data_IF_001175722870
#
_entry.id   IF_001175722870
#
_cell.length_a   1.000
_cell.length_b   1.000
_cell.length_c   1.000
_cell.angle_alpha   90.00
_cell.angle_beta   90.00
_cell.angle_gamma   90.00
#
_symmetry.space_group_name_H-M   'P 1'
#
loop_
_entity.id
_entity.type
_entity.pdbx_description
1 polymer ?
#
# COMPACT_ATOMS: atom_id res chain seq x y z
N UNK A 1 -1.91 -33.02 5.38
CA UNK A 1 -2.74 -32.59 4.20
C UNK A 1 -2.06 -30.92 4.06
N UNK A 2 -1.11 -30.98 3.42
CA UNK A 2 0.18 -29.65 2.67
C UNK A 2 -1.38 -28.51 2.79
N UNK A 3 -1.88 -28.12 3.76
CA UNK A 3 -2.93 -26.92 3.38
C UNK A 3 -2.53 -25.70 2.80
N UNK A 4 -2.40 -26.38 1.13
CA UNK A 4 -2.17 -25.13 0.28
C UNK A 4 -3.20 -25.22 -0.92
N UNK A 5 -4.16 -24.44 -0.38
CA UNK A 5 -4.83 -24.14 -1.40
C UNK A 5 -5.24 -22.71 -2.60
N UNK A 6 -4.99 -23.45 -3.76
CA UNK A 6 -5.18 -22.58 -4.83
C UNK A 6 -6.34 -21.70 -4.82
N UNK A 7 -5.79 -20.28 -5.39
CA UNK A 7 -6.44 -19.29 -5.23
C UNK A 7 -7.90 -19.43 -6.11
N UNK A 8 -7.83 -19.90 -6.92
CA UNK A 8 -9.34 -20.58 -7.76
C UNK A 8 -10.26 -21.85 -7.64
N UNK A 9 -9.44 -22.86 -6.52
CA UNK A 9 -10.10 -23.74 -5.39
C UNK A 9 -10.84 -23.25 -4.56
N UNK A 10 -10.99 -21.92 -4.22
CA UNK A 10 -11.88 -20.88 -3.27
C UNK A 10 -13.20 -21.52 -3.40
N UNK A 11 -14.15 -21.81 -2.90
CA UNK A 11 -15.75 -22.01 -3.52
C UNK A 11 -16.54 -20.50 -3.04
N UNK A 12 -15.53 -19.66 -2.35
CA UNK A 12 -16.12 -17.91 -1.95
C UNK A 12 -15.80 -17.11 -2.94
N UNK A 13 -16.32 -16.55 -3.81
CA UNK A 13 -15.95 -16.04 -4.84
C UNK A 13 -15.30 -14.59 -4.49
N UNK A 14 -16.13 -14.44 -3.45
CA UNK A 14 -15.51 -12.77 -2.78
C UNK A 14 -13.99 -12.94 -2.05
N UNK A 15 -14.00 -13.56 -1.56
CA UNK A 15 -13.18 -14.20 -1.10
C UNK A 15 -11.70 -13.92 -1.77
N UNK A 16 -11.94 -15.03 -3.23
CA UNK A 16 -11.45 -15.09 -4.02
C UNK A 16 -10.72 -13.41 -4.84
N UNK A 17 -12.00 -12.51 -4.88
CA UNK A 17 -11.61 -11.30 -5.18
C UNK A 17 -10.99 -10.48 -4.00
N UNK A 18 -10.89 -10.45 -2.99
CA UNK A 18 -10.50 -9.77 -1.90
C UNK A 18 -9.17 -10.20 -1.92
N UNK A 19 -8.49 -11.41 -2.25
CA UNK A 19 -6.92 -12.24 -1.47
C UNK A 19 -6.28 -12.05 -3.83
N UNK A 20 -7.49 -11.52 -4.60
CA UNK A 20 -6.52 -11.58 -6.15
C UNK A 20 -5.61 -10.55 -6.09
N UNK A 21 -5.94 -9.06 -5.29
CA UNK A 21 -5.41 -7.77 -4.97
C UNK A 21 -4.41 -7.30 -3.75
N UNK A 22 -3.08 -7.03 -3.77
CA UNK A 22 -2.59 -6.46 -2.62
C UNK A 22 -3.23 -5.44 -2.07
N UNK A 23 -3.74 -4.55 -2.32
CA UNK A 23 -4.61 -3.24 -1.57
C UNK A 23 -5.53 -4.11 -0.97
N UNK A 24 -6.11 -5.32 -1.27
CA UNK A 24 -7.49 -5.53 -0.85
C UNK A 24 -7.10 -6.80 0.40
N UNK A 25 -5.89 -7.72 -0.12
CA UNK A 25 -4.96 -8.44 0.30
C UNK A 25 -5.24 -7.82 2.28
N UNK A 26 -4.12 -6.53 2.38
CA UNK A 26 -3.77 -5.52 3.34
C UNK A 26 -5.03 -5.08 4.02
N UNK A 27 -6.05 -4.85 3.66
CA UNK A 27 -7.31 -4.52 4.32
C UNK A 27 -7.93 -5.61 4.82
N UNK A 28 -8.27 -7.15 4.46
CA UNK A 28 -8.56 -8.07 4.85
C UNK A 28 -7.86 -8.33 5.91
N UNK A 29 -6.17 -8.81 6.34
CA UNK A 29 -5.27 -8.95 7.15
C UNK A 29 -5.58 -7.89 7.99
N UNK A 30 -6.05 -6.61 7.90
CA UNK A 30 -6.17 -5.67 8.54
C UNK A 30 -7.42 -5.72 10.03
N UNK A 31 -8.51 -6.13 9.09
CA UNK A 31 -9.99 -6.99 10.01
C UNK A 31 -9.20 -8.14 10.75
N UNK A 32 -8.51 -8.81 10.19
CA UNK A 32 -8.41 -10.62 10.70
C UNK A 32 -7.17 -10.25 12.08
N UNK A 33 -7.00 -8.55 11.96
CA UNK A 33 -6.11 -8.23 13.04
C UNK A 33 -7.40 -7.45 14.62
N UNK A 34 -8.77 -7.31 13.77
CA UNK A 34 -9.48 -6.65 14.82
C UNK A 34 -10.28 -7.91 15.31
N UNK A 35 -10.37 -9.13 15.01
CA UNK A 35 -10.87 -10.42 15.14
C UNK A 35 -10.12 -10.96 16.48
N UNK A 36 -10.65 -10.90 18.01
CA UNK A 36 -9.88 -11.93 18.72
C UNK A 36 -9.89 -13.00 18.81
N UNK A 37 -10.54 -13.48 17.69
CA UNK A 37 -10.62 -15.04 17.64
C UNK A 37 -9.28 -16.00 16.75
N UNK A 38 -8.57 -15.04 15.85
CA UNK A 38 -7.40 -15.24 15.03
C UNK A 38 -6.48 -14.15 15.99
N UNK A 39 -5.54 -15.25 15.88
CA UNK A 39 -3.98 -15.18 16.52
C UNK A 39 -2.95 -14.38 15.80
N UNK A 40 -2.95 -13.75 16.25
CA UNK A 40 -1.80 -11.97 15.66
C UNK A 40 -0.71 -12.81 15.21
N UNK A 41 0.21 -14.09 15.95
CA UNK A 41 1.38 -14.19 15.70
C UNK A 41 0.88 -15.20 14.38
N UNK A 42 -0.07 -15.45 13.94
CA UNK A 42 -0.38 -15.89 12.35
C UNK A 42 -0.57 -15.26 11.62
N UNK A 43 -1.49 -14.10 11.89
CA UNK A 43 -1.07 -12.97 11.23
C UNK A 43 0.20 -12.41 10.70
N UNK A 44 0.96 -12.28 11.05
CA UNK A 44 2.08 -11.74 11.28
C UNK A 44 3.18 -12.52 10.58
N UNK A 45 2.97 -13.78 10.73
CA UNK A 45 3.24 -14.86 9.69
C UNK A 45 3.32 -14.65 7.97
N UNK A 46 1.81 -14.73 8.04
CA UNK A 46 1.69 -14.08 6.79
C UNK A 46 1.77 -12.56 6.66
N UNK A 47 1.84 -11.38 7.21
CA UNK A 47 2.77 -10.37 6.69
C UNK A 47 3.79 -10.28 6.06
N UNK A 48 4.54 -11.87 7.04
CA UNK A 48 5.96 -11.27 6.42
C UNK A 48 6.20 -12.02 5.37
N UNK A 49 5.52 -13.44 4.89
CA UNK A 49 5.84 -14.05 3.78
C UNK A 49 5.20 -13.25 2.65
N UNK A 50 4.39 -12.64 2.93
CA UNK A 50 3.72 -11.43 1.63
C UNK A 50 4.91 -10.34 1.19
N UNK A 51 5.55 -9.85 2.25
CA UNK A 51 6.17 -8.70 2.48
C UNK A 51 7.65 -9.86 1.57
N UNK A 52 8.01 -10.71 1.93
CA UNK A 52 9.27 -11.34 1.31
C UNK A 52 8.99 -12.06 -0.14
N UNK A 53 7.42 -12.45 -0.41
CA UNK A 53 7.13 -12.06 -1.82
C UNK A 53 7.17 -10.86 -3.00
N UNK A 54 6.50 -10.09 -2.31
CA UNK A 54 6.86 -8.66 -3.07
C UNK A 54 7.77 -7.97 -3.24
N UNK A 55 9.41 -8.36 -1.70
CA UNK A 55 10.23 -7.75 -2.46
C UNK A 55 10.90 -8.95 -3.69
N UNK A 56 11.12 -10.36 -3.51
CA UNK A 56 10.98 -10.65 -4.75
C UNK A 56 10.70 -10.05 -6.20
N UNK A 57 9.49 -10.19 -6.26
CA UNK A 57 8.63 -9.13 -7.60
C UNK A 57 9.41 -8.23 -8.09
N UNK A 58 9.75 -7.40 -6.40
CA UNK A 58 10.05 -5.88 -7.17
C UNK A 58 11.85 -5.81 -7.42
N UNK A 59 12.30 -6.79 -7.30
CA UNK A 59 13.53 -7.12 -8.03
C UNK A 59 13.57 -7.41 -9.23
N UNK A 60 12.80 -8.55 -9.17
CA UNK A 60 12.28 -9.24 -10.37
C UNK A 60 11.82 -8.30 -11.43
N UNK A 61 11.07 -6.93 -10.93
CA UNK A 61 10.96 -5.96 -12.00
C UNK A 61 11.79 -4.99 -12.30
N UNK A 62 12.75 -4.45 -11.01
CA UNK A 62 13.87 -3.50 -11.51
C UNK A 62 14.87 -4.35 -11.98
N UNK A 63 15.20 -5.56 -12.25
CA UNK A 63 16.44 -6.04 -13.33
C UNK A 63 15.64 -6.21 -14.62
N UNK A 64 14.32 -6.00 -14.55
CA UNK A 64 13.78 -6.16 -15.77
C UNK A 64 13.05 -5.41 -16.58
N UNK A 65 12.96 -3.75 -15.82
CA UNK A 65 12.22 -2.89 -15.93
C UNK A 65 12.90 -1.84 -15.60
N UNK A 66 13.39 -1.08 -17.03
CA UNK A 66 14.49 0.40 -16.43
C UNK A 66 14.20 1.04 -15.50
N UNK A 67 12.55 1.55 -15.87
CA UNK A 67 12.19 2.74 -15.48
C UNK A 67 11.01 2.03 -13.70
N UNK A 68 10.96 0.93 -13.38
CA UNK A 68 10.10 0.45 -12.19
C UNK A 68 10.76 1.02 -11.24
N UNK A 69 9.57 1.40 -10.55
CA UNK A 69 10.09 1.74 -8.68
C UNK A 69 8.66 1.31 -7.89
N UNK A 70 9.14 0.47 -6.64
CA UNK A 70 8.66 -0.28 -6.12
C UNK A 70 7.19 0.71 -5.53
N UNK A 71 6.11 0.08 -5.81
CA UNK A 71 5.20 0.62 -4.80
C UNK A 71 4.93 0.39 -3.45
N UNK A 72 5.24 0.78 -2.38
CA UNK A 72 5.11 0.31 -0.87
C UNK A 72 4.22 1.06 -0.47
N UNK A 73 2.91 -0.59 -0.19
CA UNK A 73 1.85 0.25 0.44
C UNK A 73 2.16 0.46 1.92
N UNK A 74 1.96 1.92 2.30
CA UNK A 74 1.67 2.01 4.09
C UNK A 74 0.72 1.09 4.56
N UNK A 75 1.17 0.77 5.74
CA UNK A 75 0.27 0.11 6.45
C UNK A 75 -1.23 0.95 6.71
N UNK A 76 -1.71 0.81 6.07
CA UNK A 76 -3.66 1.27 6.87
C UNK A 76 -4.15 0.21 7.62
N UNK A 77 -4.42 1.11 8.38
CA UNK A 77 -5.44 0.62 10.00
C UNK A 77 -6.52 0.11 8.79
N UNK A 78 -7.29 -1.12 9.36
CA UNK A 78 -8.63 -0.85 9.02
C UNK A 78 -9.91 0.39 8.91
N UNK A 79 -9.46 1.09 10.18
CA UNK A 79 -10.27 2.47 10.83
C UNK A 79 -9.33 3.60 9.92
N UNK A 80 -8.44 3.83 8.90
CA UNK A 80 -7.70 4.70 8.69
C UNK A 80 -8.58 4.31 6.59
N UNK A 81 -8.62 3.17 6.83
CA UNK A 81 -9.15 3.27 5.25
C UNK A 81 -10.88 3.65 5.13
N UNK A 82 -11.65 2.46 6.49
CA UNK A 82 -12.79 2.94 6.61
C UNK A 82 -12.97 4.50 6.32
N UNK A 83 -12.53 5.09 6.70
CA UNK A 83 -12.59 6.57 7.05
C UNK A 83 -12.28 7.54 5.66
N UNK A 84 -11.39 7.31 5.24
CA UNK A 84 -11.11 7.30 3.63
C UNK A 84 -12.43 7.07 2.88
N UNK A 85 -12.52 5.53 2.69
CA UNK A 85 -13.38 5.00 1.82
C UNK A 85 -14.49 5.98 2.00
N UNK A 86 -15.27 5.82 3.29
CA UNK A 86 -16.55 6.62 3.52
C UNK A 86 -16.31 7.85 3.22
N UNK A 87 -15.78 8.72 3.29
CA UNK A 87 -15.56 10.21 3.40
C UNK A 87 -15.33 10.03 1.43
N UNK A 88 -14.82 9.41 0.98
CA UNK A 88 -14.42 10.13 -0.56
C UNK A 88 -15.74 9.29 -0.91
N UNK A 89 -16.77 8.67 -0.42
CA UNK A 89 -17.78 7.80 -1.28
C UNK A 89 -19.30 8.58 -0.83
N UNK A 90 -18.86 9.36 0.48
CA UNK A 90 -19.99 10.85 0.48
C UNK A 90 -19.44 11.90 -0.24
N UNK A 91 -18.41 12.18 -0.39
CA UNK A 91 -18.16 13.54 -1.07
C UNK A 91 -18.92 13.54 -2.25
N UNK A 92 -18.00 11.62 -3.05
CA UNK A 92 -18.98 11.65 -4.10
C UNK A 92 -20.49 11.64 -4.83
N UNK A 93 -21.00 11.12 -3.47
CA UNK A 93 -22.17 11.42 -3.55
C UNK A 93 -22.96 12.94 -3.24
N UNK A 94 -22.73 13.07 -2.84
CA UNK A 94 -22.79 14.92 -1.92
C UNK A 94 -22.62 16.00 -4.12
N UNK A 95 -21.14 15.54 -4.00
CA UNK A 95 -20.76 16.63 -5.03
C UNK A 95 -20.13 15.71 -6.31
N UNK A 96 -21.18 14.38 -6.74
CA UNK A 96 -21.16 14.20 -7.91
C UNK A 96 -21.24 14.61 -9.19
N UNK A 97 -22.15 15.89 -9.21
CA UNK A 97 -22.19 16.64 -10.36
C UNK A 97 -21.43 18.22 -10.32
N UNK A 98 -20.55 18.01 -9.52
CA UNK A 98 -19.61 19.81 -8.81
C UNK A 98 -18.38 18.72 -9.56
N UNK A 99 -17.81 19.72 -11.31
CA UNK A 99 -16.73 19.42 -11.52
C UNK A 99 -15.26 19.66 -10.82
N UNK A 100 -15.66 20.99 -10.12
CA UNK A 100 -14.88 21.98 -9.23
C UNK A 100 -14.54 21.42 -8.30
N UNK A 101 -15.29 19.99 -7.46
CA UNK A 101 -15.01 18.98 -6.36
C UNK A 101 -13.99 18.48 -6.96
N UNK A 102 -13.76 17.75 -8.33
CA UNK A 102 -13.13 16.59 -9.12
C UNK A 102 -12.05 17.18 -9.35
N UNK A 103 -12.14 18.78 -9.73
CA UNK A 103 -10.52 19.39 -9.78
C UNK A 103 -10.03 19.53 -8.63
N UNK A 104 -10.68 20.08 -7.76
CA UNK A 104 -10.31 20.22 -6.26
C UNK A 104 -9.61 18.51 -5.77
N UNK A 105 -9.93 17.87 -5.68
CA UNK A 105 -9.70 16.19 -5.48
C UNK A 105 -8.46 15.84 -6.21
N UNK A 106 -8.31 16.40 -7.47
CA UNK A 106 -7.08 16.10 -8.06
C UNK A 106 -6.24 16.99 -7.43
N UNK A 107 -6.34 17.78 -7.78
CA UNK A 107 -5.39 19.38 -7.33
C UNK A 107 -5.30 18.94 -5.57
N UNK A 108 -5.54 18.58 -4.92
CA UNK A 108 -4.79 17.93 -3.55
C UNK A 108 -4.34 16.98 -3.67
N UNK A 109 -4.45 16.12 -4.58
CA UNK A 109 -3.78 14.57 -4.63
C UNK A 109 -2.69 15.18 -5.43
N UNK A 110 -2.56 16.30 -6.01
CA UNK A 110 -1.13 16.83 -6.71
C UNK A 110 -0.36 17.24 -5.70
N UNK A 111 -0.84 18.44 -5.49
CA UNK A 111 -0.23 18.75 -3.73
C UNK A 111 0.28 17.75 -2.89
N UNK A 112 -0.73 16.53 -2.60
CA UNK A 112 0.08 15.45 -1.61
C UNK A 112 1.30 15.02 -2.62
N UNK A 113 1.43 14.79 -3.48
CA UNK A 113 2.35 13.51 -4.37
C UNK A 113 3.48 14.80 -4.47
N UNK A 114 3.45 16.03 -4.48
CA UNK A 114 4.75 17.05 -5.11
C UNK A 114 5.20 17.48 -3.37
N UNK A 115 4.51 17.18 -2.38
CA UNK A 115 5.14 17.49 -0.82
C UNK A 115 5.59 16.02 -0.71
N UNK A 116 5.36 14.56 -1.11
CA UNK A 116 5.72 13.31 -0.80
C UNK A 116 7.28 13.49 -1.52
N UNK A 117 7.18 14.58 -2.49
CA UNK A 117 8.44 14.52 -3.60
C UNK A 117 9.59 15.17 -3.27
N UNK A 118 9.32 16.47 -2.66
CA UNK A 118 9.57 17.54 -2.02
C UNK A 118 10.60 16.88 -0.63
N UNK A 119 9.57 16.39 -0.09
CA UNK A 119 9.78 15.27 1.71
C UNK A 119 11.30 14.21 0.52
N UNK A 120 11.31 13.40 -0.01
CA UNK A 120 12.23 12.63 -0.28
C UNK A 120 13.50 13.34 -1.14
N UNK A 121 13.19 14.57 -1.63
CA UNK A 121 14.27 15.16 -1.98
C UNK A 121 15.63 15.70 -0.85
N UNK A 122 14.88 16.15 -0.01
CA UNK A 122 15.06 16.61 1.09
C UNK A 122 16.06 15.56 1.95
N UNK A 123 15.48 14.75 1.92
CA UNK A 123 16.25 13.56 2.54
C UNK A 123 17.47 13.00 1.94
N UNK A 124 17.13 13.04 0.42
CA UNK A 124 18.11 12.48 -0.29
C UNK A 124 19.88 13.82 -0.15
N UNK A 125 19.11 15.21 -0.08
CA UNK A 125 20.26 16.06 0.10
C UNK A 125 20.59 16.07 1.27
N UNK A 126 20.00 15.83 2.75
CA UNK A 126 20.93 15.04 4.13
C UNK A 126 21.98 14.26 3.98
N UNK A 127 20.78 13.10 3.05
CA UNK A 127 21.77 11.53 2.93
C UNK A 127 23.28 12.55 2.52
N UNK A 128 23.54 12.63 1.49
CA UNK A 128 24.85 13.16 0.81
C UNK A 128 25.63 14.04 1.06
N UNK A 129 25.06 15.03 2.15
CA UNK A 129 25.72 15.93 2.73
C UNK A 129 26.88 15.16 4.11
N UNK A 130 26.30 13.76 4.46
CA UNK A 130 26.78 12.98 4.89
C UNK A 130 27.75 12.04 4.33
N UNK A 131 27.82 11.86 3.27
CA UNK A 131 29.19 11.27 2.54
C UNK A 131 30.49 11.92 2.09
N UNK A 132 30.04 13.10 1.39
CA UNK A 132 31.03 14.39 1.66
C UNK A 132 31.88 14.81 2.33
N UNK A 133 31.45 14.24 3.48
CA UNK A 133 32.80 15.23 4.58
C UNK A 133 33.97 14.32 4.94
N UNK A 134 34.25 13.00 4.07
CA UNK A 134 35.52 11.85 4.69
C UNK A 134 36.54 12.55 3.94
N UNK A 135 37.55 12.52 4.37
CA UNK A 135 38.98 13.10 4.41
C UNK A 135 39.17 12.78 2.47
N UNK A 136 39.60 14.17 2.29
CA UNK A 136 40.61 14.36 1.42
C UNK A 136 41.81 14.37 1.93
N UNK A 137 43.31 13.98 1.96
CA UNK A 137 45.11 13.86 2.27
C UNK A 137 45.50 15.07 1.57
#
# INVERSE_FOLDING_TARGET
MSGQLSLDQLENHNLQRVLKHDGTKQIFLGECKADPTIKTSQIEKIQKQLKEQQDKDDQYRQANMGHYQPFNYKPVSPSHYLKTAFSDAIMAALYARDEDYQRQKQARSLKDTEWEMTKKKRQHQTHNRHEDGGMHL
#
